data_IF_932065898116
#
_entry.id   IF_932065898116
#
_cell.length_a   1.000
_cell.length_b   1.000
_cell.length_c   1.000
_cell.angle_alpha   90.00
_cell.angle_beta   90.00
_cell.angle_gamma   90.00
#
_symmetry.space_group_name_H-M   'P 1'
#
loop_
_entity.id
_entity.type
_entity.pdbx_description
1 polymer ?
#
# COMPACT_ATOMS: atom_id res chain seq x y z
N UNK A 1 -10.86 -8.24 15.83
CA UNK A 1 -10.89 -6.93 15.29
C UNK A 1 -10.37 -6.40 13.99
N UNK A 2 -11.33 -5.86 13.39
CA UNK A 2 -10.78 -5.63 11.26
C UNK A 2 -10.80 -3.99 11.50
N UNK A 3 -9.54 -3.69 11.10
CA UNK A 3 -9.56 -2.38 10.82
C UNK A 3 -9.22 -2.46 9.36
N UNK A 4 -10.32 -1.19 9.64
CA UNK A 4 -10.25 -0.78 7.77
C UNK A 4 -10.07 0.59 7.91
N UNK A 5 -8.95 1.28 7.03
CA UNK A 5 -8.40 2.49 6.31
C UNK A 5 -7.40 2.77 5.49
N UNK A 6 -7.26 3.91 5.17
CA UNK A 6 -5.55 3.95 4.46
C UNK A 6 -4.59 3.49 4.95
N UNK A 7 -3.92 3.07 3.75
CA UNK A 7 -2.65 2.51 4.45
C UNK A 7 -1.68 3.54 5.31
N UNK A 8 -2.01 4.94 5.57
CA UNK A 8 -1.15 5.61 6.28
C UNK A 8 -1.44 5.29 7.53
N UNK A 9 -2.57 4.80 7.75
CA UNK A 9 -3.80 5.10 9.08
C UNK A 9 -3.36 3.61 9.91
N UNK A 10 -2.94 2.81 9.39
CA UNK A 10 -2.55 1.18 9.14
C UNK A 10 -0.89 0.66 9.48
N UNK A 11 -0.43 1.86 8.59
CA UNK A 11 1.02 1.10 8.36
C UNK A 11 1.91 0.59 9.94
N UNK A 12 3.02 0.03 10.21
CA UNK A 12 3.44 -0.59 11.25
C UNK A 12 4.79 0.54 11.56
N UNK A 13 4.85 1.44 10.36
CA UNK A 13 6.32 2.12 10.40
C UNK A 13 5.59 3.48 9.60
N UNK A 14 6.31 4.76 10.73
CA UNK A 14 6.32 6.03 9.51
C UNK A 14 7.34 5.79 8.35
N UNK A 15 7.40 6.67 7.28
CA UNK A 15 7.99 6.87 6.42
C UNK A 15 9.39 8.03 6.69
N UNK A 16 10.36 7.77 5.65
CA UNK A 16 11.05 8.43 6.04
C UNK A 16 10.94 9.76 5.91
N UNK A 17 11.71 10.39 6.90
CA UNK A 17 11.46 11.71 7.13
C UNK A 17 10.08 12.19 7.24
N UNK A 18 9.21 11.80 7.37
CA UNK A 18 8.11 12.00 7.96
C UNK A 18 7.79 11.61 9.75
N UNK A 19 7.57 12.77 10.61
CA UNK A 19 7.40 12.15 12.06
C UNK A 19 5.78 12.06 12.59
N UNK A 20 4.90 12.36 11.48
CA UNK A 20 3.66 12.00 12.11
C UNK A 20 3.42 10.22 12.25
N UNK A 21 2.99 10.46 13.82
CA UNK A 21 2.30 9.06 14.51
C UNK A 21 1.14 8.70 13.96
N UNK A 22 0.67 7.68 13.21
CA UNK A 22 -0.53 7.40 12.91
C UNK A 22 -1.36 6.06 13.64
N UNK A 23 -2.40 6.04 13.94
CA UNK A 23 -2.73 4.86 14.84
C UNK A 23 -2.15 3.49 14.29
N UNK A 24 -2.08 2.90 13.39
CA UNK A 24 -1.36 1.81 13.19
C UNK A 24 0.13 1.91 13.92
N UNK A 25 1.03 2.35 13.89
CA UNK A 25 2.00 2.51 14.91
C UNK A 25 1.79 2.38 15.96
N UNK A 26 0.90 2.75 16.75
CA UNK A 26 0.62 2.80 18.24
C UNK A 26 -0.19 1.27 18.16
N UNK A 27 -0.67 0.81 17.26
CA UNK A 27 -1.18 -0.41 17.79
C UNK A 27 -0.32 -1.57 17.43
N UNK A 28 0.95 -1.20 16.59
CA UNK A 28 1.93 -2.09 16.31
C UNK A 28 3.02 -2.23 17.60
N UNK A 29 2.91 -0.55 17.94
CA UNK A 29 3.46 -0.47 19.42
C UNK A 29 2.63 -1.57 20.70
N UNK A 30 2.11 -1.51 21.00
CA UNK A 30 0.77 -1.99 22.00
C UNK A 30 0.73 -3.58 21.81
N UNK A 31 0.76 -4.17 20.44
CA UNK A 31 0.44 -5.24 20.41
C UNK A 31 1.27 -6.28 19.51
N UNK A 32 2.19 -5.48 18.97
CA UNK A 32 3.73 -6.16 18.36
C UNK A 32 3.19 -6.94 17.44
N UNK A 33 3.29 -8.37 17.62
CA UNK A 33 3.18 -9.65 16.70
C UNK A 33 1.61 -9.98 16.41
N UNK A 34 0.62 -9.55 17.14
CA UNK A 34 -0.63 -9.44 17.61
C UNK A 34 -1.15 -8.54 16.44
N UNK A 35 -0.58 -7.72 16.07
CA UNK A 35 -1.01 -6.63 14.83
C UNK A 35 -0.48 -7.16 13.67
N UNK A 36 -1.34 -7.42 12.98
CA UNK A 36 -0.55 -7.48 11.50
C UNK A 36 -1.58 -6.25 10.29
N UNK A 37 -0.37 -5.82 9.62
CA UNK A 37 -1.47 -4.62 8.66
C UNK A 37 -1.07 -5.26 7.59
N UNK A 38 -1.94 -4.80 6.55
CA UNK A 38 -2.27 -5.01 5.09
C UNK A 38 -2.04 -4.08 4.56
N UNK A 39 -1.20 -3.41 3.58
CA UNK A 39 -1.23 -2.28 2.85
C UNK A 39 -1.62 -2.90 1.25
N UNK A 40 -2.56 -1.73 1.27
CA UNK A 40 -3.08 -2.31 -0.72
C UNK A 40 -2.09 -1.20 -1.71
N UNK A 41 -1.43 -2.33 -2.59
CA UNK A 41 -0.59 -1.31 -3.60
C UNK A 41 -1.58 -1.78 -5.10
N UNK A 42 -1.67 -0.70 -5.82
CA UNK A 42 -2.23 -0.31 -7.24
C UNK A 42 -1.15 0.10 -8.51
N UNK A 43 -1.20 -0.68 -9.46
CA UNK A 43 -0.29 -0.75 -10.54
C UNK A 43 -1.10 0.10 -11.58
N UNK A 44 -2.44 0.10 -11.91
CA UNK A 44 -3.01 1.42 -12.84
C UNK A 44 -4.30 1.37 -12.57
N UNK A 45 -4.72 2.62 -12.77
CA UNK A 45 -6.48 2.30 -12.57
C UNK A 45 -6.61 4.21 -12.39
N UNK A 46 -7.98 4.39 -12.27
CA UNK A 46 -8.57 5.78 -12.25
C UNK A 46 -8.53 5.68 -10.81
N UNK A 47 -8.22 7.08 -10.14
CA UNK A 47 -8.48 7.53 -9.21
C UNK A 47 -9.20 8.50 -8.91
N UNK A 48 -10.08 8.68 -7.52
CA UNK A 48 -11.18 9.67 -7.56
C UNK A 48 -10.57 10.33 -6.54
N UNK A 49 -10.96 11.92 -6.63
CA UNK A 49 -10.26 12.96 -5.67
C UNK A 49 -11.38 14.04 -5.35
N UNK A 50 -11.71 14.36 -5.11
CA UNK A 50 -12.63 15.51 -4.44
C UNK A 50 -12.69 16.28 -6.07
N UNK A 51 -11.44 16.77 -6.46
CA UNK A 51 -11.69 17.73 -7.43
C UNK A 51 -11.85 17.17 -8.76
N UNK A 52 -12.47 16.05 -9.18
CA UNK A 52 -12.44 14.68 -10.32
C UNK A 52 -11.83 13.43 -10.00
N UNK A 53 -11.51 13.02 -11.59
CA UNK A 53 -10.33 11.64 -11.87
C UNK A 53 -9.35 11.90 -12.51
N UNK A 54 -8.74 10.85 -12.45
CA UNK A 54 -7.33 11.24 -12.75
C UNK A 54 -6.99 9.57 -13.39
N UNK A 55 -6.47 9.38 -14.80
CA UNK A 55 -5.15 8.12 -14.91
C UNK A 55 -4.40 7.81 -14.47
N UNK A 56 -3.81 6.75 -13.64
CA UNK A 56 -2.30 6.49 -13.63
C UNK A 56 -2.19 5.06 -13.61
N UNK A 57 -0.39 4.95 -14.11
CA UNK A 57 -0.09 3.89 -14.43
C UNK A 57 1.72 4.48 -13.76
N UNK A 58 2.02 3.00 -13.02
CA UNK A 58 3.45 2.85 -12.25
C UNK A 58 4.20 2.43 -13.23
N UNK A 59 4.82 2.78 -14.13
CA UNK A 59 5.76 2.14 -15.37
C UNK A 59 7.41 2.41 -14.62
N UNK A 60 7.68 3.11 -14.10
CA UNK A 60 9.09 3.02 -13.21
C UNK A 60 9.58 2.53 -12.29
N UNK A 61 10.05 2.07 -11.95
CA UNK A 61 11.02 0.76 -12.01
C UNK A 61 11.40 1.32 -10.31
N UNK A 62 11.31 2.61 -10.31
CA UNK A 62 11.38 3.59 -8.66
C UNK A 62 9.71 3.33 -7.91
N UNK A 63 8.88 2.43 -8.59
CA UNK A 63 7.81 2.13 -7.84
C UNK A 63 7.49 1.01 -7.42
N UNK A 64 6.99 0.64 -6.40
CA UNK A 64 6.85 -0.41 -5.27
C UNK A 64 5.71 -1.48 -6.75
N UNK A 65 4.98 -0.64 -7.18
CA UNK A 65 3.73 -1.50 -7.64
C UNK A 65 4.51 -2.02 -9.29
N UNK A 66 5.50 -1.42 -10.17
CA UNK A 66 6.63 -2.02 -10.52
C UNK A 66 7.08 -3.87 -11.06
N UNK A 67 7.56 -3.21 -9.70
CA UNK A 67 8.02 -4.57 -9.06
C UNK A 67 6.88 -5.73 -8.87
N UNK A 68 6.02 -5.40 -8.22
CA UNK A 68 4.98 -6.17 -7.93
C UNK A 68 4.14 -6.91 -9.82
N UNK A 69 4.15 -5.82 -10.51
CA UNK A 69 3.37 -6.02 -11.79
C UNK A 69 4.30 -6.95 -12.71
N UNK A 70 5.44 -7.24 -12.08
CA UNK A 70 6.08 -8.26 -13.00
C UNK A 70 5.93 -10.05 -12.85
N UNK A 71 5.10 -9.79 -11.67
CA UNK A 71 4.64 -11.70 -11.69
C UNK A 71 3.68 -11.53 -12.67
N UNK A 72 2.69 -10.77 -13.29
CA UNK A 72 2.18 -11.05 -14.05
C UNK A 72 0.74 -11.35 -13.42
N UNK A 73 0.18 -11.10 -12.41
CA UNK A 73 -1.51 -11.74 -11.92
C UNK A 73 -1.99 -10.32 -12.05
N UNK A 74 -3.33 -10.66 -12.00
CA UNK A 74 -4.06 -9.24 -11.27
C UNK A 74 -4.15 -8.98 -10.50
N UNK A 75 -4.09 -10.21 -9.66
CA UNK A 75 -4.37 -9.76 -7.87
C UNK A 75 -3.34 -10.84 -7.15
N UNK A 76 -3.14 -10.55 -6.09
CA UNK A 76 -2.80 -11.50 -4.72
C UNK A 76 -2.03 -11.01 -3.72
N UNK A 77 -2.05 -11.30 -2.61
CA UNK A 77 -1.69 -11.09 -1.43
C UNK A 77 -0.23 -11.73 -1.16
N UNK A 78 0.59 -10.96 -0.65
CA UNK A 78 2.34 -11.40 -0.48
C UNK A 78 2.30 -11.20 0.85
N UNK A 79 2.59 -12.27 1.78
CA UNK A 79 2.84 -12.12 3.20
C UNK A 79 4.81 -11.71 3.40
N UNK A 80 4.57 -10.66 4.46
CA UNK A 80 6.05 -9.83 4.18
C UNK A 80 6.81 -10.57 5.05
N UNK A 81 6.09 -11.08 6.29
CA UNK A 81 6.84 -11.70 6.87
C UNK A 81 7.30 -12.76 7.42
N UNK A 82 7.19 -13.40 5.95
CA UNK A 82 7.57 -14.92 6.10
C UNK A 82 8.64 -14.86 4.63
N UNK A 83 8.40 -13.87 3.51
CA UNK A 83 9.09 -13.20 2.87
C UNK A 83 10.90 -12.88 2.79
N UNK A 84 11.17 -13.93 3.09
CA UNK A 84 12.52 -13.60 2.85
C UNK A 84 13.88 -13.65 2.20
N UNK A 85 13.47 -12.80 1.11
CA UNK A 85 13.99 -12.56 -0.17
C UNK A 85 14.70 -11.37 0.21
N UNK A 86 15.78 -11.01 -0.09
CA UNK A 86 16.60 -9.87 -0.36
C UNK A 86 16.78 -9.22 -1.96
N UNK A 87 15.25 -8.30 -2.12
CA UNK A 87 15.05 -7.65 -3.44
C UNK A 87 14.18 -6.46 -2.96
N UNK A 88 13.78 -6.28 -4.05
CA UNK A 88 12.56 -4.86 -3.93
C UNK A 88 11.88 -4.80 -2.65
N UNK A 89 11.68 -5.80 -2.19
CA UNK A 89 10.46 -5.56 -0.44
C UNK A 89 11.13 -4.91 0.39
N UNK A 90 13.06 -5.01 -0.09
CA UNK A 90 13.76 -4.48 1.10
C UNK A 90 14.79 -3.03 0.96
N UNK A 91 13.84 -2.42 -0.74
CA UNK A 91 14.35 -1.44 -1.25
C UNK A 91 13.45 0.17 -0.64
N UNK A 92 13.68 1.25 -0.92
CA UNK A 92 13.17 2.24 -0.93
C UNK A 92 12.42 2.48 -2.25
N UNK A 93 10.98 2.23 -1.85
CA UNK A 93 10.48 2.13 -3.53
C UNK A 93 9.63 3.75 -3.05
N UNK A 94 8.95 4.48 -4.36
CA UNK A 94 7.77 5.48 -4.93
C UNK A 94 6.57 4.12 -4.55
N UNK A 95 5.72 4.44 -3.95
CA UNK A 95 4.26 4.13 -4.10
C UNK A 95 3.44 5.35 -3.82
N UNK A 96 2.29 5.16 -4.63
CA UNK A 96 1.10 5.92 -4.65
C UNK A 96 0.19 6.41 -3.43
N UNK A 97 0.25 7.58 -2.71
CA UNK A 97 -0.32 7.78 -1.43
C UNK A 97 -1.52 8.75 -2.13
N UNK A 98 -2.57 9.60 -0.78
CA UNK A 98 -3.87 9.63 -1.11
C UNK A 98 -3.91 11.09 -1.99
N UNK A 99 -4.42 11.24 -2.89
CA UNK A 99 -4.50 12.08 -3.85
C UNK A 99 -3.65 11.80 -5.05
N UNK A 100 -3.10 11.08 -5.16
CA UNK A 100 -2.33 10.67 -6.40
C UNK A 100 -0.78 11.72 -5.90
N UNK A 101 -0.35 12.19 -4.98
CA UNK A 101 1.35 12.05 -4.02
C UNK A 101 1.48 10.76 -3.59
N UNK A 102 3.16 11.01 -4.51
CA UNK A 102 3.75 9.64 -3.99
C UNK A 102 4.47 9.93 -2.98
N UNK A 103 5.39 8.43 -1.57
CA UNK A 103 5.99 9.08 -0.85
C UNK A 103 6.35 7.59 -0.69
N UNK A 104 8.17 8.06 -0.39
CA UNK A 104 8.96 6.41 -0.44
C UNK A 104 8.88 5.79 0.78
N UNK A 105 8.93 4.40 0.84
CA UNK A 105 9.03 3.88 1.90
C UNK A 105 9.85 2.71 1.95
N UNK A 106 10.12 1.58 2.65
CA UNK A 106 10.93 0.27 2.37
C UNK A 106 9.51 -0.84 2.77
N UNK A 107 9.06 -1.72 1.77
CA UNK A 107 7.96 -2.58 1.75
C UNK A 107 7.70 -3.26 3.44
N UNK A 108 8.74 -3.76 3.61
CA UNK A 108 8.56 -4.69 4.47
C UNK A 108 8.73 -4.38 6.28
N UNK A 109 9.08 -2.86 6.19
CA UNK A 109 9.38 -2.00 7.34
C UNK A 109 7.67 -1.45 7.36
N UNK A 110 6.82 -1.03 6.17
CA UNK A 110 5.64 -0.54 6.58
C UNK A 110 4.89 -1.50 6.72
N UNK A 111 4.64 -2.23 6.62
CA UNK A 111 3.19 -3.55 6.36
C UNK A 111 3.78 -4.87 6.74
N UNK A 112 3.02 -5.62 7.18
CA UNK A 112 3.42 -7.37 7.40
C UNK A 112 2.89 -8.25 6.24
N UNK A 113 1.93 -7.42 5.10
CA UNK A 113 1.90 -8.04 4.07
C UNK A 113 1.23 -7.39 2.90
N UNK A 114 1.21 -7.31 2.02
CA UNK A 114 0.96 -6.81 0.80
C UNK A 114 -0.79 -7.37 0.19
N UNK A 115 -1.54 -6.42 -0.44
CA UNK A 115 -2.52 -6.95 -1.35
C UNK A 115 -2.31 -5.83 -2.14
N UNK A 116 -2.04 -6.31 -3.76
CA UNK A 116 -1.64 -5.98 -4.86
C UNK A 116 -2.98 -6.45 -5.92
N UNK A 117 -3.26 -5.05 -6.82
CA UNK A 117 -3.89 -5.35 -7.48
C UNK A 117 -3.33 -4.36 -8.76
N UNK A 118 -3.52 -5.00 -10.11
CA UNK A 118 -2.89 -4.90 -11.53
C UNK A 118 -4.02 -3.35 -11.64
N UNK A 119 -4.86 -3.73 -11.66
CA UNK A 119 -5.76 -2.43 -12.53
C UNK A 119 -7.01 -1.93 -11.22
N UNK A 120 -7.44 -0.79 -11.30
CA UNK A 120 -8.10 -0.67 -10.06
C UNK A 120 -9.16 0.86 -11.31
N UNK A 121 -10.21 0.23 -11.16
CA UNK A 121 -11.95 1.37 -11.51
C UNK A 121 -12.16 1.92 -10.27
N UNK A 122 -13.45 3.06 -10.96
CA UNK A 122 -13.76 3.81 -9.93
C UNK A 122 -14.57 3.34 -9.43
N UNK A 123 -14.79 3.66 -8.23
CA UNK A 123 -15.64 2.60 -6.92
C UNK A 123 -16.84 3.19 -7.34
N UNK A 124 -17.89 2.59 -7.10
CA UNK A 124 -19.21 2.59 -7.46
C UNK A 124 -20.64 2.95 -6.46
N UNK A 125 -21.22 3.74 -6.06
CA UNK A 125 -22.39 3.53 -4.81
C UNK A 125 -23.02 2.31 -5.16
N UNK A 126 -23.12 1.50 -4.53
CA UNK A 126 -24.20 0.03 -4.81
C UNK A 126 -25.51 0.96 -4.05
N UNK A 127 -26.55 1.49 -5.47
CA UNK A 127 -28.16 1.10 -4.80
C UNK A 127 -28.40 -0.09 -4.88
N UNK A 128 -29.03 -0.02 -3.94
CA UNK A 128 -30.16 -1.05 -3.15
C UNK A 128 -31.41 -0.98 -4.40
N UNK A 129 -31.76 -1.85 -5.11
CA UNK A 129 -32.73 -2.02 -6.04
C UNK A 129 -34.09 -1.94 -4.74
#
# INVERSE_FOLDING_TARGET
MIIWGQNSHIENKTKPNYNVNWMGHSLKNAFADKYYSIGTIVYSGKNLNYNGTFDFEHKDNNYLAYHLDQFQKEKYVLDLRTYNKNDFTSELLLGMENNGNTAEFIAKDRFDGLLFIKHSGLPKLIKKE
#
